data_IF_180564018424
#
_entry.id   IF_180564018424
#
_cell.length_a   1.000
_cell.length_b   1.000
_cell.length_c   1.000
_cell.angle_alpha   90.00
_cell.angle_beta   90.00
_cell.angle_gamma   90.00
#
_symmetry.space_group_name_H-M   'P 1'
#
loop_
_entity.id
_entity.type
_entity.pdbx_description
1 polymer ?
#
# COMPACT_ATOMS: atom_id res chain seq x y z
N UNK A 1 -12.11 -10.40 -9.69
CA UNK A 1 -12.56 -9.19 -8.16
C UNK A 1 -11.03 -8.46 -8.38
N UNK A 2 -10.93 -7.55 -8.00
CA UNK A 2 -9.10 -7.15 -8.73
C UNK A 2 -8.93 -6.96 -6.46
N UNK A 3 -7.87 -6.86 -6.20
CA UNK A 3 -7.83 -6.44 -4.87
C UNK A 3 -6.06 -5.61 -5.11
N UNK A 4 -5.87 -5.00 -4.16
CA UNK A 4 -4.81 -4.01 -4.01
C UNK A 4 -4.42 -4.44 -2.80
N UNK A 5 -3.25 -5.05 -2.77
CA UNK A 5 -2.59 -5.51 -1.29
C UNK A 5 -1.31 -4.38 -1.31
N UNK A 6 -1.69 -3.23 -0.07
CA UNK A 6 -0.57 -2.35 -0.44
C UNK A 6 0.45 -2.22 1.58
N UNK A 7 2.05 -2.22 1.47
CA UNK A 7 2.28 -2.36 2.71
C UNK A 7 3.77 -1.59 2.56
N UNK A 8 4.61 -1.25 4.16
CA UNK A 8 5.63 -0.32 3.40
C UNK A 8 6.76 -1.52 3.34
N UNK A 9 7.99 -1.40 2.93
CA UNK A 9 8.83 -1.59 3.20
C UNK A 9 9.39 -2.39 4.50
N UNK A 10 10.22 -3.63 4.70
CA UNK A 10 10.46 -4.19 5.95
C UNK A 10 9.19 -5.09 6.03
N UNK A 11 9.36 -4.95 7.64
CA UNK A 11 8.30 -6.03 8.35
C UNK A 11 7.05 -6.02 8.35
N UNK A 12 6.42 -4.78 7.98
CA UNK A 12 4.85 -4.55 7.34
C UNK A 12 4.80 -5.25 6.05
N UNK A 13 5.92 -5.07 4.98
CA UNK A 13 5.92 -6.68 3.37
C UNK A 13 5.86 -7.68 3.81
N UNK A 14 6.47 -8.13 4.87
CA UNK A 14 6.21 -9.78 5.07
C UNK A 14 5.30 -10.40 5.75
N UNK A 15 4.18 -9.37 6.83
CA UNK A 15 2.87 -9.32 7.32
C UNK A 15 2.44 -9.79 5.90
N UNK A 16 2.18 -8.87 4.98
CA UNK A 16 1.65 -8.79 3.74
C UNK A 16 1.88 -9.58 3.11
N UNK A 17 2.68 -10.53 2.83
CA UNK A 17 3.58 -11.98 1.99
C UNK A 17 2.71 -12.96 2.88
N UNK A 18 2.39 -12.96 4.22
CA UNK A 18 1.36 -14.29 4.66
C UNK A 18 -0.06 -14.31 3.40
N UNK A 19 -0.37 -12.98 3.03
CA UNK A 19 -1.45 -13.39 2.35
C UNK A 19 -1.27 -13.70 0.98
N UNK A 20 0.04 -14.09 0.28
CA UNK A 20 0.01 -15.05 -0.60
C UNK A 20 -1.20 -15.50 -1.11
N UNK A 21 -1.60 -16.84 -0.12
CA UNK A 21 -2.19 -17.84 -0.78
C UNK A 21 -3.81 -16.66 -1.37
N UNK A 22 -3.73 -15.89 -0.66
CA UNK A 22 -5.38 -15.09 -1.03
C UNK A 22 -5.04 -14.16 -2.26
N UNK A 23 -3.53 -13.90 -2.69
CA UNK A 23 -2.93 -13.33 -3.63
C UNK A 23 -3.15 -14.14 -4.93
N UNK A 24 -2.50 -15.28 -5.22
CA UNK A 24 -2.95 -16.46 -6.00
C UNK A 24 -4.25 -16.82 -6.41
N UNK A 25 -5.36 -16.42 -5.05
CA UNK A 25 -6.44 -16.93 -5.75
C UNK A 25 -7.36 -16.09 -6.02
N UNK A 26 -6.98 -14.74 -5.77
CA UNK A 26 -7.56 -13.28 -6.56
C UNK A 26 -6.84 -12.62 -7.19
N UNK A 27 -7.23 -11.48 -8.37
CA UNK A 27 -6.39 -10.66 -9.32
C UNK A 27 -6.00 -9.80 -8.46
N UNK A 28 -4.64 -9.95 -8.45
CA UNK A 28 -4.04 -9.27 -7.09
C UNK A 28 -3.08 -8.04 -7.34
N UNK A 29 -2.96 -6.95 -6.63
CA UNK A 29 -2.00 -5.68 -7.49
C UNK A 29 -1.23 -5.85 -5.90
N UNK A 30 0.34 -5.34 -5.71
CA UNK A 30 0.83 -5.14 -4.97
C UNK A 30 1.61 -4.14 -5.03
N UNK A 31 1.01 -3.07 -3.92
CA UNK A 31 1.71 -1.92 -4.14
C UNK A 31 2.92 -1.76 -2.61
N UNK A 32 4.05 -1.25 -3.19
CA UNK A 32 4.99 -0.92 -2.05
C UNK A 32 5.85 0.18 -1.96
N UNK A 33 6.82 0.13 -1.26
CA UNK A 33 7.99 1.55 -1.46
C UNK A 33 8.90 1.29 -2.02
N UNK A 34 9.55 2.29 -2.59
CA UNK A 34 10.74 1.95 -3.37
C UNK A 34 12.01 1.78 -2.53
N UNK A 35 12.47 0.67 -2.51
CA UNK A 35 13.47 0.38 -1.40
C UNK A 35 14.65 -0.26 -2.67
N UNK A 36 16.07 -0.32 -1.99
CA UNK A 36 16.78 -1.01 -2.62
C UNK A 36 16.82 -2.99 -1.93
N UNK A 37 15.67 -3.13 -1.41
CA UNK A 37 15.24 -4.52 -1.11
C UNK A 37 14.36 -4.81 -2.73
N UNK A 38 14.59 -5.43 -3.30
CA UNK A 38 13.93 -6.08 -4.31
C UNK A 38 12.70 -6.62 -3.86
N UNK A 39 11.46 -5.99 -4.21
CA UNK A 39 9.96 -6.98 -3.35
C UNK A 39 10.40 -8.02 -4.24
N UNK A 40 10.57 -9.18 -3.36
CA UNK A 40 11.21 -10.69 -4.34
C UNK A 40 9.92 -10.63 -5.14
N UNK A 41 10.56 -11.37 -6.43
CA UNK A 41 9.62 -11.80 -7.61
C UNK A 41 8.49 -12.67 -7.11
N UNK A 42 7.27 -12.02 -6.24
CA UNK A 42 6.34 -13.01 -6.36
C UNK A 42 5.17 -13.39 -7.13
N UNK A 43 5.36 -12.77 -8.58
CA UNK A 43 4.68 -13.32 -9.76
C UNK A 43 3.28 -12.31 -9.97
N UNK A 44 3.18 -11.30 -9.04
CA UNK A 44 1.95 -10.68 -8.64
C UNK A 44 2.67 -9.26 -9.63
N UNK A 45 1.78 -8.36 -10.53
CA UNK A 45 2.14 -7.19 -10.33
C UNK A 45 2.04 -6.28 -9.30
N UNK A 46 3.38 -5.97 -9.49
CA UNK A 46 3.92 -5.11 -8.44
C UNK A 46 3.91 -3.57 -8.64
N UNK A 47 3.48 -2.46 -8.05
CA UNK A 47 3.74 -1.24 -8.25
C UNK A 47 4.31 -0.43 -7.17
N UNK A 48 5.30 0.51 -7.61
CA UNK A 48 6.41 1.26 -6.85
C UNK A 48 5.89 3.08 -6.43
N UNK A 49 5.71 2.77 -5.05
CA UNK A 49 5.42 4.45 -5.04
C UNK A 49 6.64 5.02 -3.99
N UNK A 50 6.81 6.08 -4.20
CA UNK A 50 8.09 6.89 -3.31
C UNK A 50 7.83 6.86 -1.91
N UNK A 51 8.82 6.22 -0.88
CA UNK A 51 8.99 6.46 0.45
C UNK A 51 8.88 7.80 0.86
N UNK A 52 8.16 7.81 2.02
CA UNK A 52 7.40 9.22 2.42
C UNK A 52 7.80 9.88 3.71
N UNK A 53 9.13 10.23 3.93
CA UNK A 53 9.20 10.26 5.48
C UNK A 53 8.41 11.72 5.96
N UNK A 54 8.00 11.80 6.98
CA UNK A 54 7.48 12.92 7.83
C UNK A 54 8.22 14.29 8.29
N UNK A 55 9.62 13.50 8.33
CA UNK A 55 10.60 14.66 8.62
C UNK A 55 11.56 15.46 7.43
N UNK A 56 11.23 14.86 6.17
CA UNK A 56 11.75 15.35 5.04
C UNK A 56 10.87 16.93 4.38
N UNK A 57 11.60 18.11 4.46
CA UNK A 57 10.61 18.91 3.98
C UNK A 57 10.34 18.91 2.62
N UNK A 58 10.60 17.62 1.37
CA UNK A 58 10.28 17.16 0.25
C UNK A 58 8.81 16.36 0.50
N UNK A 59 8.54 16.17 1.77
CA UNK A 59 7.04 15.56 2.05
C UNK A 59 6.15 15.96 1.05
N UNK A 60 5.76 17.30 0.82
CA UNK A 60 4.49 17.89 0.10
C UNK A 60 4.35 17.45 -1.33
N UNK A 61 5.94 17.27 -2.76
CA UNK A 61 5.90 16.78 -3.48
C UNK A 61 6.39 15.61 -3.51
N UNK A 62 6.52 14.87 -2.47
CA UNK A 62 6.10 13.31 -2.67
C UNK A 62 5.33 12.95 -2.61
N UNK A 63 4.34 13.60 -1.74
CA UNK A 63 2.78 13.21 -1.41
C UNK A 63 1.80 13.71 -2.85
N UNK A 64 1.99 14.40 -3.19
CA UNK A 64 1.74 15.30 -4.64
C UNK A 64 2.12 13.79 -5.92
N UNK A 65 3.40 13.72 -5.95
CA UNK A 65 3.49 12.39 -6.84
C UNK A 65 3.35 11.03 -6.86
N UNK A 66 3.12 10.43 -5.34
CA UNK A 66 2.25 9.89 -5.30
C UNK A 66 0.78 9.28 -5.48
N UNK A 67 0.34 10.61 -5.55
CA UNK A 67 -1.27 10.79 -5.54
C UNK A 67 -1.65 10.86 -7.05
N UNK A 68 -0.81 10.83 -7.49
CA UNK A 68 -0.72 10.98 -9.56
C UNK A 68 -0.71 9.52 -9.76
N UNK A 69 0.27 9.06 -9.37
CA UNK A 69 0.40 7.35 -9.40
C UNK A 69 -0.62 6.68 -8.82
N UNK A 70 -1.37 6.87 -7.79
CA UNK A 70 -2.59 6.21 -7.23
C UNK A 70 -3.81 6.36 -8.42
N UNK A 71 -4.01 7.94 -8.47
CA UNK A 71 -5.06 7.86 -9.39
C UNK A 71 -4.68 7.30 -10.68
N UNK A 72 -3.70 7.09 -11.67
CA UNK A 72 -3.39 6.47 -12.67
C UNK A 72 -3.59 4.48 -12.44
N UNK A 73 -3.21 4.38 -11.18
CA UNK A 73 -3.49 2.83 -10.51
C UNK A 73 -4.86 2.75 -10.56
N UNK A 74 -5.78 3.12 -9.77
CA UNK A 74 -7.28 3.31 -9.40
C UNK A 74 -8.13 2.93 -11.29
N UNK A 75 -7.43 4.33 -11.63
CA UNK A 75 -8.15 4.56 -13.33
C UNK A 75 -7.78 3.28 -14.38
N UNK A 76 -6.32 2.37 -13.92
CA UNK A 76 -5.89 1.54 -14.84
C UNK A 76 -6.41 -0.07 -14.35
N UNK A 77 -6.07 -0.25 -13.13
CA UNK A 77 -6.54 -1.53 -12.49
C UNK A 77 -8.10 -1.24 -11.60
N UNK A 78 -9.22 -0.34 -11.80
CA UNK A 78 -9.90 -0.64 -11.25
C UNK A 78 -10.45 -1.32 -10.17
N UNK A 79 -9.46 -1.40 -8.70
CA UNK A 79 -9.78 -2.26 -7.60
C UNK A 79 -10.66 -2.42 -6.93
N UNK A 80 -11.42 -3.05 -6.30
CA UNK A 80 -12.99 -3.14 -5.46
C UNK A 80 -12.90 -2.86 -4.20
N UNK A 81 -11.26 -3.75 -3.58
CA UNK A 81 -11.12 -3.81 -2.52
C UNK A 81 -9.57 -3.50 -2.02
N UNK A 82 -9.11 -2.69 -1.27
CA UNK A 82 -7.71 -2.52 -1.09
C UNK A 82 -7.73 -3.19 0.06
N UNK A 83 -6.31 -3.89 0.60
CA UNK A 83 -6.01 -3.92 2.40
C UNK A 83 -4.62 -3.77 2.47
N UNK A 84 -4.48 -3.27 3.25
CA UNK A 84 -3.28 -2.34 3.76
C UNK A 84 -2.68 -2.73 5.20
N UNK A 85 -1.58 -2.95 5.31
CA UNK A 85 -1.19 -2.44 6.84
C UNK A 85 -0.44 -1.42 7.51
N UNK A 86 -0.90 -0.22 7.11
CA UNK A 86 -0.37 0.77 7.68
C UNK A 86 0.60 1.63 7.11
N UNK A 87 0.64 2.13 5.84
CA UNK A 87 1.94 2.96 5.39
C UNK A 87 1.18 4.38 4.95
N UNK A 88 2.22 5.36 5.18
CA UNK A 88 1.78 7.13 4.46
C UNK A 88 2.24 7.03 3.51
N UNK A 89 3.05 6.51 2.65
CA UNK A 89 3.14 6.74 1.51
C UNK A 89 1.77 6.02 0.17
N UNK A 90 0.65 5.03 1.18
CA UNK A 90 -0.01 4.98 0.32
C UNK A 90 -1.83 5.21 0.93
N UNK A 91 -1.48 6.48 1.63
CA UNK A 91 -2.56 7.48 2.53
C UNK A 91 -3.48 7.75 1.13
N UNK A 92 -2.77 8.33 -0.17
CA UNK A 92 -3.79 8.73 -1.13
C UNK A 92 -4.44 7.74 -1.90
N UNK A 93 -4.01 6.56 -2.09
CA UNK A 93 -4.19 5.04 -2.62
C UNK A 93 -5.65 5.39 -1.73
N UNK A 94 -5.30 5.08 -0.78
CA UNK A 94 -6.78 4.70 0.45
C UNK A 94 -7.46 5.63 0.45
N UNK A 95 -7.17 7.48 0.28
CA UNK A 95 -8.23 8.52 -0.37
C UNK A 95 -9.36 8.03 -1.33
N UNK A 96 -8.38 8.10 -2.31
CA UNK A 96 -8.95 8.06 -3.44
C UNK A 96 -9.56 6.48 -3.77
N UNK A 97 -9.22 5.37 -3.33
CA UNK A 97 -10.16 3.54 -3.00
C UNK A 97 -11.34 4.46 -2.74
N UNK A 98 -11.43 5.20 -1.54
CA UNK A 98 -13.01 5.48 -1.01
C UNK A 98 -13.73 6.39 -1.67
N UNK A 99 -13.05 7.03 -2.40
CA UNK A 99 -13.64 8.25 -3.35
C UNK A 99 -14.85 7.50 -4.40
N UNK A 100 -14.00 6.63 -5.12
CA UNK A 100 -14.08 5.38 -6.16
C UNK A 100 -14.83 4.61 -5.46
N UNK A 101 -15.45 4.58 -4.09
CA UNK A 101 -16.44 3.20 -3.53
C UNK A 101 -15.96 1.92 -3.27
N UNK A 102 -14.46 2.01 -3.34
CA UNK A 102 -13.90 1.01 -3.14
C UNK A 102 -13.93 0.80 -1.94
N UNK A 103 -13.93 -0.72 -1.29
CA UNK A 103 -13.81 -1.07 0.14
C UNK A 103 -12.80 -0.80 0.08
N UNK A 104 -12.11 -0.39 2.09
CA UNK A 104 -10.71 -0.02 2.32
C UNK A 104 -10.35 -1.52 4.15
N UNK A 105 -9.52 -2.16 3.74
CA UNK A 105 -9.60 -3.22 4.80
C UNK A 105 -8.29 -3.08 5.68
N UNK A 106 -7.81 -2.33 6.52
CA UNK A 106 -6.52 -2.30 7.69
C UNK A 106 -6.43 -3.29 8.01
N UNK A 107 -5.16 -3.91 8.05
CA UNK A 107 -4.49 -4.74 8.63
C UNK A 107 -3.33 -4.38 9.77
N UNK A 108 -3.78 -4.07 11.55
CA UNK A 108 -2.48 -3.63 12.44
C UNK A 108 -2.14 -4.73 12.50
N UNK A 109 -0.76 -4.39 12.89
CA UNK A 109 -0.48 -5.59 13.78
C UNK A 109 -0.20 -5.64 14.99
N UNK A 110 -0.87 -6.28 15.82
CA UNK A 110 -1.17 -6.03 17.62
C UNK A 110 0.04 -5.75 18.27
N UNK A 111 1.14 -6.20 17.85
CA UNK A 111 2.85 -5.88 18.19
C UNK A 111 2.89 -4.81 18.95
N UNK A 112 1.74 -3.37 19.32
CA UNK A 112 1.95 -2.45 20.25
C UNK A 112 0.62 -1.88 20.51
N UNK A 113 0.07 -2.80 21.31
CA UNK A 113 -1.55 -2.72 22.32
C UNK A 113 -0.87 -1.68 23.53
N UNK A 114 0.23 -1.01 23.74
CA UNK A 114 0.60 -0.67 25.05
C UNK A 114 0.74 0.82 24.79
N UNK A 115 1.21 1.32 23.19
CA UNK A 115 1.32 2.56 22.96
C UNK A 115 0.96 3.52 21.85
N UNK A 116 0.25 4.67 21.76
CA UNK A 116 -0.32 5.41 20.75
C UNK A 116 0.95 5.57 20.11
N UNK A 117 0.72 5.43 18.67
CA UNK A 117 1.32 5.50 17.38
C UNK A 117 0.98 6.87 17.51
N UNK A 118 2.14 8.28 17.50
CA UNK A 118 2.00 9.70 17.64
C UNK A 118 1.89 9.85 15.79
N UNK A 119 0.34 10.33 15.46
CA UNK A 119 0.54 10.40 14.33
C UNK A 119 0.57 12.24 14.22
#
# INVERSE_FOLDING_TARGET
>A
MKIVFAASSGGHYEQLLMLKPLMEKYESVLVTEKTDYSAGNTGIKTYYMCQINRKEPLFVPKLIANSWKSLVLIIKEKPKVMITTGVLAVIPLALLMKLFGGKLIYIESFAKVCSKNLT
#
